data_IF_602923914241
#
_entry.id   IF_602923914241
#
_cell.length_a   1.000
_cell.length_b   1.000
_cell.length_c   1.000
_cell.angle_alpha   90.00
_cell.angle_beta   90.00
_cell.angle_gamma   90.00
#
_symmetry.space_group_name_H-M   'P 1'
#
loop_
_entity.id
_entity.type
_entity.pdbx_description
1 polymer ?
#
# COMPACT_ATOMS: atom_id res chain seq x y z
N UNK A 1 -11.25 -6.75 12.11
CA UNK A 1 -10.33 -5.94 12.01
C UNK A 1 -9.96 -5.52 10.69
N UNK A 2 -10.05 -5.25 9.55
CA UNK A 2 -9.51 -5.37 8.14
C UNK A 2 -7.82 -4.83 8.54
N UNK A 3 -6.64 -6.03 7.39
CA UNK A 3 -5.77 -5.58 7.71
C UNK A 3 -5.25 -5.82 6.17
N UNK A 4 -4.34 -4.87 5.46
CA UNK A 4 -3.79 -5.01 4.41
C UNK A 4 -2.09 -4.58 4.46
N UNK A 5 -1.18 -5.06 3.61
CA UNK A 5 0.19 -4.72 3.83
C UNK A 5 0.35 -4.64 2.23
N UNK A 6 1.26 -4.11 1.68
CA UNK A 6 1.87 -3.41 0.17
C UNK A 6 3.10 -3.26 0.88
N UNK A 7 3.70 -4.18 0.02
CA UNK A 7 5.11 -4.09 -0.38
C UNK A 7 5.74 -3.58 -1.34
N UNK A 8 6.81 -2.15 -1.16
CA UNK A 8 7.44 -1.63 -2.22
C UNK A 8 8.92 -1.40 -2.36
N UNK A 9 9.10 -1.29 -3.60
CA UNK A 9 10.89 -1.11 -3.74
C UNK A 9 10.86 0.78 -2.80
N UNK A 10 12.13 0.54 -2.14
CA UNK A 10 12.60 2.02 -1.29
C UNK A 10 12.74 2.83 -2.77
N UNK A 11 12.29 4.17 -2.28
CA UNK A 11 12.35 5.43 -3.12
C UNK A 11 11.43 5.22 -4.89
N UNK A 12 10.05 3.86 -4.51
CA UNK A 12 9.40 4.04 -5.56
C UNK A 12 8.34 5.11 -5.78
N UNK A 13 7.92 5.60 -4.21
CA UNK A 13 6.86 6.30 -4.37
C UNK A 13 7.23 7.69 -3.36
N UNK A 14 7.02 9.15 -3.28
CA UNK A 14 6.67 10.09 -2.39
C UNK A 14 5.88 9.93 -1.14
N UNK A 15 6.44 10.74 -0.34
CA UNK A 15 4.98 10.50 0.72
C UNK A 15 4.11 10.95 0.60
N UNK A 16 3.75 11.49 -1.00
CA UNK A 16 2.39 12.14 -0.89
C UNK A 16 1.61 11.08 -1.70
N UNK A 17 2.24 10.29 -2.52
CA UNK A 17 1.84 8.98 -3.30
C UNK A 17 1.48 8.00 -2.49
N UNK A 18 2.28 7.90 -1.07
CA UNK A 18 1.82 6.88 0.05
C UNK A 18 0.71 7.27 0.16
N UNK A 19 0.80 8.51 0.76
CA UNK A 19 -0.62 9.06 1.17
C UNK A 19 -2.01 8.69 0.35
N UNK A 20 -1.94 8.85 -1.03
CA UNK A 20 -3.12 8.95 -1.76
C UNK A 20 -3.52 7.54 -1.84
N UNK A 21 -2.40 6.26 -2.07
CA UNK A 21 -2.35 5.46 -2.28
C UNK A 21 -3.13 4.81 -1.01
N UNK A 22 -3.07 5.09 0.36
CA UNK A 22 -3.48 4.60 1.42
C UNK A 22 -4.68 4.76 1.91
N UNK A 23 -5.15 6.03 1.00
CA UNK A 23 -6.67 6.78 1.33
C UNK A 23 -7.06 5.66 0.39
N UNK A 24 -6.51 5.64 -0.96
CA UNK A 24 -7.97 4.69 -2.14
C UNK A 24 -7.92 3.24 -1.57
N UNK A 25 -6.86 2.60 -1.23
CA UNK A 25 -6.47 0.89 -0.48
C UNK A 25 -7.65 1.03 0.87
N UNK A 26 -7.82 1.77 1.43
CA UNK A 26 -8.74 1.88 2.87
C UNK A 26 -9.88 1.87 2.39
N UNK A 27 -10.49 2.79 1.51
CA UNK A 27 -11.82 2.45 0.72
C UNK A 27 -12.36 1.43 -0.02
N UNK A 28 -11.18 0.77 -0.68
CA UNK A 28 -10.94 -1.07 -1.25
C UNK A 28 -11.29 -2.13 0.06
N UNK A 29 -10.49 -1.77 0.91
CA UNK A 29 -10.46 -2.19 2.35
C UNK A 29 -12.20 -2.92 3.01
N UNK A 30 -12.30 -1.20 2.86
CA UNK A 30 -13.82 -0.93 3.57
C UNK A 30 -15.12 -1.55 2.99
N UNK A 31 -15.04 -1.27 1.70
CA UNK A 31 -15.96 -1.87 0.40
C UNK A 31 -15.72 -3.62 0.94
N UNK A 32 -14.92 -4.00 0.73
CA UNK A 32 -14.70 -5.84 0.53
C UNK A 32 -15.18 -6.71 2.06
N UNK A 33 -14.83 -5.37 2.75
CA UNK A 33 -15.88 -6.13 4.27
C UNK A 33 -16.52 -5.48 4.68
N UNK A 34 -17.47 -5.12 3.66
CA UNK A 34 -19.08 -4.72 4.09
C UNK A 34 -18.82 -3.68 5.08
N UNK A 35 -18.01 -3.07 4.99
CA UNK A 35 -18.07 -1.73 5.95
C UNK A 35 -18.34 -0.29 5.30
N UNK A 36 -19.18 0.38 6.05
CA UNK A 36 -19.31 1.97 5.79
C UNK A 36 -18.10 2.91 5.80
N UNK A 37 -17.93 3.66 5.06
CA UNK A 37 -16.83 4.24 4.91
C UNK A 37 -17.54 5.85 5.73
N UNK A 38 -17.18 5.75 6.91
CA UNK A 38 -16.61 6.48 8.05
C UNK A 38 -15.79 6.24 9.29
N UNK A 39 -15.49 7.31 10.19
CA UNK A 39 -14.74 7.47 10.96
C UNK A 39 -14.32 6.17 11.89
N UNK A 40 -15.70 5.32 12.37
CA UNK A 40 -15.43 4.34 13.31
C UNK A 40 -14.83 3.34 12.41
N UNK A 41 -14.93 3.01 11.24
CA UNK A 41 -14.64 1.83 10.23
C UNK A 41 -13.05 2.32 10.00
N UNK A 42 -13.06 3.30 9.43
CA UNK A 42 -11.80 3.99 9.15
C UNK A 42 -10.63 3.41 10.15
N UNK A 43 -10.65 3.64 11.54
CA UNK A 43 -10.20 3.80 12.45
C UNK A 43 -9.78 2.34 12.95
N UNK A 44 -10.34 1.29 12.41
CA UNK A 44 -10.07 0.01 12.38
C UNK A 44 -9.40 -0.70 11.11
N UNK A 45 -9.17 0.24 9.84
CA UNK A 45 -9.22 -0.18 8.66
C UNK A 45 -7.42 0.33 8.80
N UNK A 46 -6.65 -1.15 8.72
CA UNK A 46 -5.03 -1.13 9.22
C UNK A 46 -4.79 -1.30 7.73
N UNK A 47 -3.67 -0.24 7.06
CA UNK A 47 -2.84 -0.39 6.10
C UNK A 47 -1.41 -0.26 6.62
N UNK A 48 -0.14 -1.29 6.22
CA UNK A 48 0.90 -1.27 6.50
C UNK A 48 1.39 -1.23 5.23
N UNK A 49 2.57 0.25 4.80
CA UNK A 49 3.17 0.27 3.82
C UNK A 49 4.66 -0.34 3.62
N UNK A 50 5.58 -1.24 3.62
CA UNK A 50 6.38 -1.37 4.26
C UNK A 50 7.77 -1.23 2.51
N UNK A 51 8.75 -0.91 2.78
CA UNK A 51 9.94 -0.69 2.17
C UNK A 51 10.83 -1.58 1.75
N UNK A 52 11.41 -2.10 1.15
CA UNK A 52 12.41 -3.15 0.60
C UNK A 52 13.40 -3.03 -0.38
N UNK A 53 14.70 -2.96 -0.38
CA UNK A 53 15.82 -2.76 -0.30
C UNK A 53 16.47 -3.09 -1.95
N UNK A 54 15.78 -4.43 -2.35
CA UNK A 54 16.33 -5.42 -2.89
C UNK A 54 14.86 -6.08 -3.51
N UNK A 55 14.35 -6.64 -4.98
CA UNK A 55 14.00 -7.14 -5.71
C UNK A 55 14.58 -7.97 -6.74
N UNK A 56 13.81 -9.28 -6.65
CA UNK A 56 14.30 -10.47 -7.82
C UNK A 56 13.25 -10.86 -8.75
N UNK A 57 13.25 -10.52 -10.15
CA UNK A 57 12.47 -11.20 -10.40
C UNK A 57 12.83 -12.22 -11.41
N UNK A 58 12.64 -13.27 -11.93
CA UNK A 58 12.76 -14.64 -12.76
C UNK A 58 14.35 -14.38 -12.29
N UNK A 59 14.73 -14.54 -11.35
CA UNK A 59 16.54 -14.70 -10.86
C UNK A 59 17.21 -13.66 -11.02
N UNK A 60 16.94 -12.33 -11.56
CA UNK A 60 17.67 -11.13 -11.50
C UNK A 60 17.35 -9.86 -10.74
N UNK A 61 18.20 -9.61 -10.26
CA UNK A 61 18.42 -8.41 -9.33
C UNK A 61 17.03 -6.95 -10.64
N UNK A 62 16.24 -6.90 -10.09
CA UNK A 62 15.79 -5.35 -10.62
C UNK A 62 15.97 -4.53 -9.81
N UNK A 63 16.81 -3.45 -10.40
CA UNK A 63 16.91 -2.05 -9.83
C UNK A 63 15.83 -1.28 -9.76
N UNK A 64 15.15 -0.60 -8.55
CA UNK A 64 14.08 0.33 -8.32
C UNK A 64 14.27 1.45 -9.73
N UNK A 65 14.45 1.35 -11.24
CA UNK A 65 14.04 2.45 -11.58
C UNK A 65 13.16 2.04 -12.88
N UNK A 66 11.60 1.79 -12.84
CA UNK A 66 10.68 2.24 -13.18
C UNK A 66 10.29 3.20 -13.42
N UNK A 67 10.61 4.27 -14.17
CA UNK A 67 10.34 5.54 -14.84
C UNK A 67 9.82 5.12 -15.76
N UNK A 68 7.89 4.64 -16.10
CA UNK A 68 7.59 4.43 -17.41
C UNK A 68 7.41 5.92 -17.79
#
# INVERSE_FOLDING_TARGET
>A
MPYAEVAISKHLMTEEEKSIIAEKLTKIILEIEGLNDNPISRSIALLDIKEFANLYVGGERRASMIKL
#
